data_IF_550885102119
#
_entry.id   IF_550885102119
#
_cell.length_a   1.000
_cell.length_b   1.000
_cell.length_c   1.000
_cell.angle_alpha   90.00
_cell.angle_beta   90.00
_cell.angle_gamma   90.00
#
_symmetry.space_group_name_H-M   'P 1'
#
loop_
_entity.id
_entity.type
_entity.pdbx_description
1 polymer ?
#
# COMPACT_ATOMS: atom_id res chain seq x y z
N UNK A 1 -33.69 -25.25 29.19
CA UNK A 1 -32.74 -25.70 28.69
C UNK A 1 -32.00 -24.76 27.45
N UNK A 2 -33.47 -24.23 26.75
CA UNK A 2 -33.66 -23.06 25.54
C UNK A 2 -32.92 -21.87 25.65
N UNK A 3 -33.16 -21.77 27.00
CA UNK A 3 -32.96 -20.20 27.01
C UNK A 3 -31.44 -19.67 27.47
N UNK A 4 -30.86 -20.96 27.99
CA UNK A 4 -29.23 -20.74 27.80
C UNK A 4 -28.97 -21.01 25.93
N UNK A 5 -29.75 -21.73 25.38
CA UNK A 5 -28.79 -21.55 23.79
C UNK A 5 -29.34 -20.46 23.27
N UNK A 6 -30.38 -20.01 23.33
CA UNK A 6 -30.56 -18.46 22.69
C UNK A 6 -29.65 -17.56 22.95
N UNK A 7 -29.27 -17.41 24.45
CA UNK A 7 -28.70 -16.32 24.70
C UNK A 7 -27.04 -16.86 24.26
N UNK A 8 -26.27 -18.15 23.90
CA UNK A 8 -25.35 -18.53 23.60
C UNK A 8 -25.45 -17.92 22.07
N UNK A 9 -26.55 -17.84 21.31
CA UNK A 9 -26.42 -17.76 19.88
C UNK A 9 -26.71 -16.31 19.97
N UNK A 10 -27.14 -15.73 20.92
CA UNK A 10 -27.11 -14.40 20.65
C UNK A 10 -25.21 -13.37 20.49
N UNK A 11 -24.86 -14.26 21.76
CA UNK A 11 -23.07 -13.61 22.17
C UNK A 11 -22.48 -14.25 21.19
N UNK A 12 -22.43 -15.59 20.14
CA UNK A 12 -22.00 -15.90 19.18
C UNK A 12 -21.91 -14.93 17.89
N UNK A 13 -23.34 -14.59 17.63
CA UNK A 13 -24.01 -13.24 16.12
C UNK A 13 -22.86 -12.32 16.58
N UNK A 14 -22.95 -11.49 18.02
CA UNK A 14 -22.27 -10.78 18.03
C UNK A 14 -20.78 -10.35 18.00
N UNK A 15 -20.28 -11.89 18.13
CA UNK A 15 -18.93 -11.92 18.13
C UNK A 15 -18.36 -11.83 16.52
N UNK A 16 -19.32 -13.00 16.03
CA UNK A 16 -18.75 -12.82 14.42
C UNK A 16 -19.41 -10.64 13.82
N UNK A 17 -20.19 -10.49 14.42
CA UNK A 17 -20.32 -9.20 13.84
C UNK A 17 -18.81 -8.25 13.94
N UNK A 18 -18.41 -8.71 15.07
CA UNK A 18 -17.49 -7.97 15.79
C UNK A 18 -16.26 -8.67 14.76
N UNK A 19 -16.11 -9.81 14.71
CA UNK A 19 -15.08 -10.19 14.00
C UNK A 19 -14.96 -9.84 12.24
N UNK A 20 -16.46 -9.57 11.77
CA UNK A 20 -16.40 -9.09 10.44
C UNK A 20 -15.75 -7.28 10.37
N UNK A 21 -16.20 -6.64 11.12
CA UNK A 21 -16.43 -4.96 11.23
C UNK A 21 -14.69 -4.67 11.59
N UNK A 22 -14.20 -5.72 12.21
CA UNK A 22 -12.48 -5.62 12.32
C UNK A 22 -11.68 -6.33 11.19
N UNK A 23 -12.05 -6.89 10.26
CA UNK A 23 -11.15 -7.46 9.19
C UNK A 23 -10.75 -6.03 8.68
N UNK A 24 -9.36 -6.64 8.20
CA UNK A 24 -8.75 -5.34 7.79
C UNK A 24 -9.19 -5.62 5.85
N UNK A 25 -9.35 -4.93 5.17
CA UNK A 25 -9.58 -5.52 3.19
C UNK A 25 -7.86 -5.34 3.11
N UNK A 26 -7.50 -6.33 3.06
CA UNK A 26 -6.16 -6.87 2.26
C UNK A 26 -7.05 -6.43 0.31
N UNK A 27 -5.57 -5.49 0.16
CA UNK A 27 -5.55 -5.19 -1.09
C UNK A 27 -4.52 -5.22 -2.01
N UNK A 28 -4.72 -5.87 -3.29
CA UNK A 28 -3.26 -6.35 -3.75
C UNK A 28 -2.37 -5.14 -4.20
N UNK A 29 -1.58 -5.23 -4.54
CA UNK A 29 -0.48 -3.81 -5.10
C UNK A 29 -1.10 -3.33 -6.38
N UNK A 30 -1.31 -4.80 -7.30
CA UNK A 30 -1.10 -4.91 -9.01
C UNK A 30 -3.22 -4.42 -9.06
N UNK A 31 -4.03 -4.07 -7.46
CA UNK A 31 -5.52 -3.76 -7.72
C UNK A 31 -5.04 -2.20 -7.89
N UNK A 32 -4.13 -1.72 -7.48
CA UNK A 32 -3.97 0.10 -7.73
C UNK A 32 -2.88 0.62 -8.17
N UNK A 33 -1.66 0.02 -7.90
CA UNK A 33 -0.36 0.44 -8.56
C UNK A 33 0.29 -1.02 -9.98
N UNK A 34 1.22 -0.43 -10.25
CA UNK A 34 1.95 -0.92 -11.13
C UNK A 34 3.64 -0.40 -11.11
N UNK A 35 4.54 -0.97 -11.51
CA UNK A 35 5.99 -0.95 -11.13
C UNK A 35 5.85 0.13 -12.21
N UNK A 36 6.87 0.97 -11.93
CA UNK A 36 7.96 2.02 -13.14
C UNK A 36 9.64 1.72 -12.75
N UNK A 37 9.80 1.56 -13.70
CA UNK A 37 11.54 1.40 -14.18
C UNK A 37 12.00 0.59 -12.74
N UNK A 38 11.30 -0.56 -12.54
CA UNK A 38 11.80 -1.31 -11.24
C UNK A 38 11.56 -3.09 -11.77
N UNK A 39 12.94 -3.43 -11.87
CA UNK A 39 13.00 -4.31 -12.19
C UNK A 39 12.62 -5.66 -11.33
N UNK A 40 12.63 -6.85 -11.18
CA UNK A 40 11.97 -7.79 -10.22
C UNK A 40 12.81 -7.88 -9.17
N UNK A 41 13.76 -7.88 -9.74
CA UNK A 41 15.33 -8.02 -8.29
C UNK A 41 15.17 -6.98 -6.97
N UNK A 42 14.92 -5.54 -7.77
CA UNK A 42 14.35 -4.63 -6.54
C UNK A 42 13.12 -4.40 -6.10
N UNK A 43 12.34 -5.19 -6.50
CA UNK A 43 10.84 -5.44 -6.06
C UNK A 43 10.70 -6.65 -5.03
N UNK A 44 10.20 -6.76 -3.79
CA UNK A 44 10.16 -7.76 -3.19
C UNK A 44 8.64 -7.60 -2.73
N UNK A 45 7.72 -8.81 -2.08
CA UNK A 45 6.61 -8.59 -1.40
C UNK A 45 6.69 -9.15 -0.87
N UNK A 46 6.05 -9.15 1.06
CA UNK A 46 6.24 -9.87 1.97
C UNK A 46 4.93 -11.29 1.59
N UNK A 47 5.16 -12.47 2.55
CA UNK A 47 4.62 -13.65 1.85
C UNK A 47 2.63 -13.24 2.25
N UNK A 48 2.18 -12.27 2.85
CA UNK A 48 1.38 -11.81 3.20
C UNK A 48 0.60 -10.47 2.25
N UNK A 49 1.55 -10.51 0.89
CA UNK A 49 1.13 -9.20 0.23
C UNK A 49 1.67 -8.23 0.14
N UNK A 50 1.62 -7.94 2.09
CA UNK A 50 0.43 -6.53 2.11
C UNK A 50 2.16 -5.28 2.12
N UNK A 51 3.31 -6.11 2.37
CA UNK A 51 4.58 -5.00 2.54
C UNK A 51 5.13 -5.14 1.26
N UNK A 52 5.71 -4.05 0.24
CA UNK A 52 6.72 -4.19 -0.57
C UNK A 52 7.87 -3.54 -0.42
N UNK A 53 8.95 -3.96 -0.74
CA UNK A 53 10.45 -3.92 -0.55
C UNK A 53 10.78 -3.32 -1.61
N UNK A 54 11.09 -2.08 -1.86
CA UNK A 54 12.23 -1.44 -2.70
C UNK A 54 13.31 -1.03 -2.73
N UNK A 55 14.20 -1.27 -3.95
CA UNK A 55 15.59 -1.56 -3.62
C UNK A 55 16.30 -0.72 -4.48
N UNK A 56 17.14 0.27 -3.97
CA UNK A 56 18.00 1.08 -4.72
C UNK A 56 19.49 0.56 -4.79
N UNK A 57 20.28 0.35 -6.19
CA UNK A 57 21.66 -0.02 -6.25
C UNK A 57 22.27 1.07 -7.30
N UNK A 58 23.20 0.59 -7.32
CA UNK A 58 24.13 1.11 -8.53
C UNK A 58 24.21 0.96 -10.09
N UNK A 59 23.08 0.18 -10.30
CA UNK A 59 22.32 -0.53 -11.31
C UNK A 59 21.15 -0.11 -11.84
N UNK A 60 20.03 -0.05 -10.60
CA UNK A 60 18.99 0.17 -11.04
C UNK A 60 18.44 0.84 -9.40
N UNK A 61 17.25 1.88 -10.20
CA UNK A 61 16.17 2.53 -9.16
C UNK A 61 15.37 1.39 -9.28
N UNK A 62 13.98 1.98 -8.16
CA UNK A 62 12.91 0.78 -8.45
C UNK A 62 11.67 2.51 -7.70
N UNK A 63 10.37 2.19 -8.77
CA UNK A 63 9.28 2.78 -8.03
C UNK A 63 8.23 1.82 -8.84
N UNK A 64 7.26 2.61 -8.11
CA UNK A 64 6.07 2.49 -8.50
C UNK A 64 5.04 3.51 -9.10
N UNK A 65 3.93 3.60 -9.59
CA UNK A 65 2.82 3.99 -9.93
C UNK A 65 0.95 4.59 -9.71
N UNK A 66 0.21 4.90 -9.30
CA UNK A 66 -1.11 4.13 -9.83
C UNK A 66 -1.69 3.61 -10.94
N UNK A 67 -2.26 2.76 -10.98
CA UNK A 67 -3.02 2.41 -12.46
C UNK A 67 -3.66 3.61 -12.58
N UNK A 68 -4.72 3.90 -11.78
CA UNK A 68 -5.43 5.29 -12.21
C UNK A 68 -5.41 6.71 -12.06
N UNK A 69 -5.58 7.34 -12.68
CA UNK A 69 -5.44 9.21 -12.66
C UNK A 69 -6.97 9.66 -11.70
N UNK A 70 -6.20 10.35 -10.60
CA UNK A 70 -7.57 11.10 -9.35
C UNK A 70 -7.05 12.45 -9.76
N UNK A 71 -8.42 12.96 -9.73
CA UNK A 71 -8.84 14.50 -9.71
C UNK A 71 -8.47 14.96 -8.07
N UNK A 72 -9.13 14.24 -7.57
CA UNK A 72 -9.37 14.91 -6.09
C UNK A 72 -9.00 13.26 -5.37
N UNK A 73 -8.81 13.02 -3.86
CA UNK A 73 -9.04 11.84 -3.17
C UNK A 73 -8.01 11.98 -1.50
N UNK A 74 -8.02 11.03 -0.47
CA UNK A 74 -7.31 11.26 0.16
C UNK A 74 -6.24 9.72 0.08
N UNK A 75 -4.57 10.43 -0.07
CA UNK A 75 -3.70 9.25 -0.25
C UNK A 75 -2.58 9.12 0.73
N UNK A 76 -2.64 7.95 1.64
CA UNK A 76 -1.82 7.73 2.26
C UNK A 76 -1.31 6.40 2.18
N UNK A 77 0.14 6.29 2.74
CA UNK A 77 0.88 5.32 2.60
C UNK A 77 1.59 4.77 3.79
N UNK A 78 1.73 3.67 4.56
CA UNK A 78 2.18 3.40 5.45
C UNK A 78 3.74 3.35 5.11
N UNK A 79 5.25 4.16 5.25
CA UNK A 79 6.26 3.56 4.61
C UNK A 79 7.23 3.63 5.65
N UNK A 80 8.12 2.76 5.97
CA UNK A 80 9.37 2.69 6.53
C UNK A 80 10.82 2.87 5.41
N UNK A 81 11.24 3.96 6.33
CA UNK A 81 12.59 4.31 5.19
C UNK A 81 13.95 3.33 5.36
N UNK A 82 14.47 3.48 4.60
CA UNK A 82 15.92 3.08 4.66
C UNK A 82 16.71 3.31 6.14
N UNK A 83 17.18 2.21 6.68
CA UNK A 83 18.05 2.39 8.05
C UNK A 83 19.71 2.62 7.52
N UNK A 84 20.61 3.12 8.82
CA UNK A 84 21.99 3.08 8.15
C UNK A 84 22.02 4.56 7.93
N UNK A 85 23.34 4.02 6.30
CA UNK A 85 23.59 5.46 6.06
C UNK A 85 22.92 5.73 4.55
N UNK A 86 22.04 6.35 4.49
CA UNK A 86 21.33 6.83 3.33
C UNK A 86 21.40 8.28 2.95
N UNK A 87 22.95 8.62 2.69
CA UNK A 87 23.06 9.71 2.34
C UNK A 87 23.06 9.88 0.88
N UNK A 88 22.26 10.65 0.19
CA UNK A 88 21.92 11.01 -0.80
C UNK A 88 21.31 10.54 -1.62
N UNK A 89 20.32 9.53 -0.81
CA UNK A 89 19.37 8.66 -1.10
C UNK A 89 17.77 9.39 -1.11
N UNK A 90 16.60 9.12 -1.88
CA UNK A 90 15.45 9.85 -1.49
C UNK A 90 14.87 8.79 -1.96
N UNK A 91 13.55 8.69 -0.80
CA UNK A 91 12.33 7.69 -0.97
C UNK A 91 11.11 9.15 -0.81
N UNK A 92 10.60 8.66 -2.16
CA UNK A 92 9.59 9.50 -2.52
C UNK A 92 8.10 8.72 -2.60
N UNK A 93 7.45 10.10 -1.80
CA UNK A 93 5.57 9.54 -2.38
C UNK A 93 4.86 10.56 -2.49
N UNK A 94 4.52 10.91 -3.44
CA UNK A 94 4.38 12.03 -4.41
C UNK A 94 2.93 11.93 -5.60
N UNK A 95 2.33 12.96 -5.68
CA UNK A 95 1.49 12.86 -6.79
C UNK A 95 1.79 14.25 -7.88
N UNK A 96 1.41 13.44 -8.96
CA UNK A 96 1.85 14.35 -10.52
C UNK A 96 0.65 14.20 -10.94
N UNK A 97 0.88 15.42 -12.04
CA UNK A 97 -0.27 15.23 -12.96
C UNK A 97 0.37 14.60 -14.60
N UNK A 98 1.20 14.45 -14.41
CA UNK A 98 2.29 13.81 -15.81
C UNK A 98 2.75 12.44 -15.46
N UNK A 99 2.91 11.80 -16.25
CA UNK A 99 4.02 11.14 -16.62
C UNK A 99 5.26 11.69 -16.54
N UNK A 100 6.34 11.27 -16.03
CA UNK A 100 7.92 11.91 -16.14
C UNK A 100 7.80 13.42 -15.75
N UNK A 101 8.96 14.25 -16.46
CA UNK A 101 9.37 15.56 -16.18
C UNK A 101 8.63 16.46 -17.11
N UNK A 102 7.17 17.01 -16.94
CA UNK A 102 6.85 18.07 -17.89
C UNK A 102 6.87 19.57 -17.55
N UNK A 103 6.67 20.40 -18.54
CA UNK A 103 7.57 21.59 -17.57
C UNK A 103 5.90 21.81 -17.50
N UNK A 104 4.77 21.87 -17.46
CA UNK A 104 3.37 22.53 -17.19
C UNK A 104 3.05 21.26 -16.05
N UNK A 105 3.50 20.91 -15.68
CA UNK A 105 3.09 19.89 -14.57
C UNK A 105 3.12 20.36 -13.02
N UNK A 106 1.94 19.94 -12.40
CA UNK A 106 1.53 19.97 -10.99
C UNK A 106 2.02 18.92 -10.38
N UNK A 107 2.94 19.08 -9.38
CA UNK A 107 3.04 18.09 -8.26
C UNK A 107 2.83 18.32 -6.79
N UNK A 108 2.71 16.99 -6.00
CA UNK A 108 2.69 17.28 -4.41
C UNK A 108 3.58 16.17 -4.18
N UNK A 109 4.79 16.62 -3.50
CA UNK A 109 5.75 15.76 -2.67
C UNK A 109 5.23 15.41 -1.35
#
# INVERSE_FOLDING_TARGET
MERKASSMAKVLLIGIVIAILCSEIKCSFEDNFSKSDCPDSHFKTSEDGQIWYLSLDNKASCGFMTRQRYRFGWFSMKLKLVGGDSAGVVTAYYMCTEDGAGPTRDELD
#
